data_IF_783076983542
#
_entry.id   IF_783076983542
#
_cell.length_a   1.000
_cell.length_b   1.000
_cell.length_c   1.000
_cell.angle_alpha   90.00
_cell.angle_beta   90.00
_cell.angle_gamma   90.00
#
_symmetry.space_group_name_H-M   'P 1'
#
loop_
_entity.id
_entity.type
_entity.pdbx_description
1 polymer ?
#
# COMPACT_ATOMS: atom_id res chain seq x y z
N UNK A 1 0.15 -2.37 26.43
CA UNK A 1 0.83 -1.66 26.44
C UNK A 1 0.24 -0.48 25.70
N UNK A 2 0.96 0.58 25.57
CA UNK A 2 0.90 1.75 24.44
C UNK A 2 2.07 1.29 23.78
N UNK A 3 1.95 1.42 22.09
CA UNK A 3 3.77 1.76 21.33
C UNK A 3 3.18 2.71 20.86
N UNK A 4 2.22 3.57 20.14
CA UNK A 4 2.19 4.76 19.51
C UNK A 4 1.33 5.45 20.26
N UNK A 5 1.37 6.81 19.67
CA UNK A 5 0.23 7.62 19.77
C UNK A 5 -0.43 8.68 18.10
N UNK A 6 -1.44 8.47 17.38
CA UNK A 6 -1.70 9.60 16.88
C UNK A 6 -2.39 10.59 17.19
N UNK A 7 -2.13 11.70 16.72
CA UNK A 7 -2.78 13.43 16.52
C UNK A 7 -2.90 13.34 15.02
N UNK A 8 -4.65 14.37 15.13
CA UNK A 8 -4.68 15.03 14.43
C UNK A 8 -5.39 16.15 15.04
N UNK A 9 -4.40 17.27 14.15
CA UNK A 9 -4.73 18.54 14.84
C UNK A 9 -5.57 19.10 13.18
N UNK A 10 -6.81 19.95 13.23
CA UNK A 10 -7.10 20.51 12.00
C UNK A 10 -8.15 21.90 12.84
N UNK A 11 -8.20 22.74 11.39
CA UNK A 11 -9.01 24.15 12.04
C UNK A 11 -10.23 24.11 11.45
N UNK A 12 -11.41 23.90 11.78
CA UNK A 12 -13.02 24.33 10.25
C UNK A 12 -13.12 25.84 10.38
N UNK A 13 -12.76 26.96 9.97
CA UNK A 13 -12.88 28.48 9.33
C UNK A 13 -14.47 28.07 9.77
N UNK A 14 -15.08 27.72 8.95
CA UNK A 14 -16.59 27.68 8.29
C UNK A 14 -17.54 27.71 9.63
N UNK A 15 -16.90 26.47 10.53
CA UNK A 15 -17.47 25.81 11.65
C UNK A 15 -17.37 27.09 13.07
N UNK A 16 -15.97 27.73 13.32
CA UNK A 16 -15.53 28.54 14.23
C UNK A 16 -14.55 27.63 15.01
N UNK A 17 -14.06 26.22 14.04
CA UNK A 17 -13.74 25.56 14.86
C UNK A 17 -11.88 25.69 14.91
N UNK A 18 -11.07 26.26 15.82
CA UNK A 18 -9.38 26.01 16.01
C UNK A 18 -9.69 25.64 16.95
N UNK A 19 -7.92 24.97 17.03
CA UNK A 19 -6.96 24.24 17.52
C UNK A 19 -7.37 23.37 17.79
N UNK A 20 -8.54 22.32 17.53
CA UNK A 20 -9.27 20.95 17.76
C UNK A 20 -8.25 20.15 17.38
N UNK A 21 -8.38 19.07 18.72
CA UNK A 21 -6.88 17.93 18.69
C UNK A 21 -7.56 16.62 18.84
N UNK A 22 -7.65 15.59 18.06
CA UNK A 22 -8.10 13.95 18.33
C UNK A 22 -6.77 13.61 18.60
N UNK A 23 -6.84 13.03 19.60
CA UNK A 23 -5.88 11.56 19.80
C UNK A 23 -6.02 10.35 20.22
N UNK A 24 -5.71 9.28 19.64
CA UNK A 24 -6.24 7.97 19.62
C UNK A 24 -4.32 6.69 20.04
N UNK A 25 -4.66 5.76 20.65
CA UNK A 25 -3.47 5.19 21.05
C UNK A 25 -3.36 3.86 20.12
N UNK A 26 -2.35 3.49 19.54
CA UNK A 26 -1.94 2.09 19.26
C UNK A 26 -1.57 1.55 20.41
N UNK A 27 -2.15 -0.05 20.75
CA UNK A 27 -2.35 -0.58 21.59
C UNK A 27 -2.00 -1.74 21.37
N UNK A 28 -0.69 -2.44 22.32
CA UNK A 28 -0.66 -4.38 22.20
C UNK A 28 -1.15 -5.04 23.38
N UNK A 29 -2.26 -5.66 22.83
CA UNK A 29 -2.19 -6.67 24.01
C UNK A 29 -1.56 -7.73 24.13
N UNK A 30 -1.00 -7.86 25.33
CA UNK A 30 -0.37 -9.61 25.57
C UNK A 30 -1.09 -10.32 26.07
N UNK A 31 -1.26 -11.62 25.46
CA UNK A 31 -2.08 -12.81 25.95
C UNK A 31 -1.42 -14.02 25.45
N UNK A 32 -1.62 -15.08 26.50
CA UNK A 32 -1.35 -16.53 26.45
C UNK A 32 -2.31 -17.55 25.59
N UNK A 33 -3.21 -17.20 25.08
CA UNK A 33 -3.96 -17.54 24.36
C UNK A 33 -3.64 -17.46 22.84
N UNK A 34 -2.94 -18.47 22.03
CA UNK A 34 -2.33 -18.65 20.80
C UNK A 34 -3.34 -18.19 18.97
N UNK A 35 -4.81 -18.43 20.10
CA UNK A 35 -5.72 -18.14 19.19
C UNK A 35 -5.68 -16.62 18.48
N UNK A 36 -6.17 -16.03 19.52
CA UNK A 36 -6.09 -14.19 20.03
C UNK A 36 -4.77 -13.61 19.59
N UNK A 37 -3.67 -14.13 19.91
CA UNK A 37 -2.29 -13.95 19.11
C UNK A 37 -2.25 -13.68 18.00
N UNK A 38 -3.17 -14.78 17.07
CA UNK A 38 -2.78 -15.41 15.80
C UNK A 38 -3.77 -14.01 15.03
N UNK A 39 -4.86 -13.61 15.39
CA UNK A 39 -5.86 -12.71 14.99
C UNK A 39 -5.15 -11.68 14.24
N UNK A 40 -5.36 -11.78 12.83
CA UNK A 40 -5.23 -10.53 12.02
C UNK A 40 -6.24 -10.06 11.67
N UNK A 41 -5.69 -8.43 11.57
CA UNK A 41 -6.84 -7.22 11.58
C UNK A 41 -6.98 -7.32 9.68
N UNK A 42 -8.01 -8.01 9.19
CA UNK A 42 -7.68 -7.66 7.41
C UNK A 42 -7.77 -6.14 6.79
N UNK A 43 -8.37 -5.09 7.92
CA UNK A 43 -8.10 -4.31 6.78
C UNK A 43 -7.25 -3.79 6.87
N UNK A 44 -6.23 -3.65 8.37
CA UNK A 44 -4.76 -3.57 8.52
C UNK A 44 -3.74 -4.03 7.90
N UNK A 45 -4.21 -5.98 7.38
CA UNK A 45 -3.08 -6.42 6.25
C UNK A 45 -3.72 -6.04 4.99
N UNK A 46 -4.89 -5.64 4.57
CA UNK A 46 -5.03 -5.23 3.17
C UNK A 46 -4.59 -3.84 3.11
N UNK A 47 -4.20 -2.74 3.78
CA UNK A 47 -3.15 -1.64 3.67
C UNK A 47 -1.88 -1.83 4.02
N UNK A 48 -1.13 -3.00 4.51
CA UNK A 48 -0.28 -3.86 4.84
C UNK A 48 0.57 -3.91 3.07
N UNK A 49 -0.37 -5.05 2.37
CA UNK A 49 -0.16 -5.23 1.13
C UNK A 49 -0.28 -4.34 0.31
N UNK A 50 -1.18 -3.68 0.17
CA UNK A 50 -1.01 -2.80 -0.83
C UNK A 50 -0.10 -1.41 -0.99
N UNK A 51 0.70 -1.49 0.39
CA UNK A 51 1.46 -0.77 0.48
C UNK A 51 2.96 -1.57 -0.03
N UNK A 52 3.25 -2.66 -0.08
CA UNK A 52 4.28 -3.49 -0.56
C UNK A 52 3.98 -4.07 -1.49
N UNK A 53 3.14 -4.02 -1.78
CA UNK A 53 2.91 -3.84 -3.96
C UNK A 53 3.18 -2.49 -4.62
N UNK A 54 2.61 -1.62 -4.03
CA UNK A 54 3.44 -0.26 -4.57
C UNK A 54 4.83 -0.07 -4.25
N UNK A 55 5.48 -0.67 -3.31
CA UNK A 55 7.00 -0.52 -3.15
C UNK A 55 8.05 -1.40 -4.07
N UNK A 56 6.94 -3.00 -4.30
CA UNK A 56 7.93 -4.08 -5.13
C UNK A 56 7.56 -3.71 -6.61
N UNK A 57 6.25 -3.00 -6.97
CA UNK A 57 6.24 -2.35 -8.59
C UNK A 57 7.17 -1.18 -8.72
N UNK A 58 6.86 -0.77 -7.62
CA UNK A 58 8.05 0.94 -8.40
C UNK A 58 9.08 0.45 -8.12
N UNK A 59 9.90 -0.80 -7.16
CA UNK A 59 11.17 -1.25 -7.54
C UNK A 59 11.88 -1.75 -8.87
N UNK A 60 10.36 -3.10 -9.08
CA UNK A 60 10.67 -3.42 -10.98
C UNK A 60 10.24 -2.62 -11.71
N UNK A 61 9.69 -1.27 -11.38
CA UNK A 61 9.70 -0.38 -12.78
C UNK A 61 11.14 0.53 -13.14
N UNK A 62 11.78 0.67 -11.80
CA UNK A 62 12.96 1.65 -11.77
C UNK A 62 14.05 0.84 -12.31
N UNK A 63 14.25 -1.05 -11.89
CA UNK A 63 14.90 -1.92 -12.23
C UNK A 63 15.00 -1.51 -14.05
N UNK A 64 13.65 -1.90 -14.89
CA UNK A 64 13.18 -1.87 -15.86
C UNK A 64 13.75 -0.20 -17.03
N UNK A 65 13.43 0.53 -15.84
CA UNK A 65 14.13 1.85 -16.64
C UNK A 65 15.45 1.95 -16.63
N UNK A 66 16.44 1.42 -15.98
CA UNK A 66 17.70 1.39 -15.73
C UNK A 66 18.23 0.78 -16.38
N UNK A 67 18.21 -0.55 -16.76
CA UNK A 67 18.28 -1.58 -17.08
C UNK A 67 17.79 -2.47 -18.24
N UNK A 68 16.77 -1.90 -18.68
CA UNK A 68 15.63 -2.63 -19.69
C UNK A 68 15.42 -4.10 -18.84
N UNK A 69 15.82 -4.24 -17.79
CA UNK A 69 15.28 -5.92 -17.30
C UNK A 69 14.86 -6.31 -15.84
N UNK A 70 14.01 -6.53 -15.56
CA UNK A 70 13.43 -6.96 -14.19
C UNK A 70 14.29 -7.99 -13.24
N UNK A 71 15.01 -7.96 -11.94
CA UNK A 71 15.92 -8.44 -11.47
C UNK A 71 14.48 -9.13 -10.12
N UNK A 72 13.94 -7.81 -9.38
CA UNK A 72 12.95 -8.29 -8.07
C UNK A 72 11.32 -9.08 -9.00
N UNK A 73 11.74 -9.96 -7.96
CA UNK A 73 10.30 -11.33 -8.08
C UNK A 73 9.33 -10.55 -7.28
N UNK A 74 7.81 -10.90 -7.86
CA UNK A 74 6.59 -10.34 -6.97
C UNK A 74 6.28 -11.40 -6.28
N UNK A 75 6.01 -11.53 -4.90
CA UNK A 75 5.40 -12.53 -4.17
C UNK A 75 3.82 -12.67 -4.59
N UNK A 76 3.52 -13.96 -4.76
CA UNK A 76 1.86 -14.56 -4.94
C UNK A 76 1.05 -13.40 -4.20
N UNK A 77 1.01 -12.59 -2.73
CA UNK A 77 0.45 -11.68 -2.47
C UNK A 77 0.09 -10.67 -2.89
N UNK A 78 1.01 -10.37 -3.56
CA UNK A 78 1.74 -8.50 -3.86
C UNK A 78 0.99 -8.33 -5.24
N UNK A 79 0.83 -9.62 -6.12
CA UNK A 79 -0.11 -9.41 -7.02
C UNK A 79 -1.73 -10.15 -7.30
N UNK A 80 -1.60 -10.12 -6.21
CA UNK A 80 -3.59 -10.61 -6.14
C UNK A 80 -4.37 -9.31 -5.94
N UNK A 81 -3.60 -7.88 -5.12
CA UNK A 81 -3.91 -6.98 -5.09
C UNK A 81 -3.71 -6.18 -6.47
N UNK A 82 -3.08 -6.47 -7.80
CA UNK A 82 -2.89 -5.56 -8.57
C UNK A 82 -3.97 -6.00 -9.64
N UNK A 83 -4.54 -5.02 -10.37
CA UNK A 83 -5.41 -4.80 -11.86
C UNK A 83 -4.60 -6.38 -12.57
N UNK A 84 -5.66 -6.98 -13.68
CA UNK A 84 -4.92 -7.79 -14.47
C UNK A 84 -3.79 -6.94 -15.63
N UNK A 85 -4.24 -5.81 -15.92
CA UNK A 85 -3.70 -5.34 -17.10
C UNK A 85 -1.92 -5.12 -16.36
N UNK A 86 -1.98 -4.64 -14.84
CA UNK A 86 -0.57 -4.43 -14.57
C UNK A 86 0.28 -5.68 -14.07
N UNK A 87 -0.89 -6.89 -13.55
CA UNK A 87 -0.31 -8.12 -13.63
C UNK A 87 0.31 -8.74 -15.03
N UNK A 88 -0.25 -8.44 -15.92
CA UNK A 88 0.35 -8.77 -17.28
C UNK A 88 1.38 -8.63 -17.99
N UNK A 89 1.28 -7.31 -17.66
CA UNK A 89 2.84 -6.05 -17.94
C UNK A 89 3.49 -6.29 -17.06
N UNK A 90 3.47 -6.85 -16.09
CA UNK A 90 4.66 -6.98 -14.75
C UNK A 90 5.41 -8.81 -15.10
N UNK A 91 4.51 -9.82 -15.41
CA UNK A 91 5.07 -10.78 -16.30
C UNK A 91 5.87 -10.71 -17.66
N UNK A 92 5.23 -10.10 -18.49
CA UNK A 92 6.20 -9.61 -19.69
C UNK A 92 7.55 -9.17 -19.48
N UNK A 93 7.43 -8.05 -18.21
CA UNK A 93 8.90 -7.11 -17.97
C UNK A 93 9.56 -8.55 -17.82
N UNK A 94 8.94 -9.22 -16.72
CA UNK A 94 9.57 -10.66 -16.22
C UNK A 94 10.34 -11.34 -17.14
N UNK A 95 9.05 -11.54 -18.25
CA UNK A 95 9.85 -12.65 -19.32
C UNK A 95 11.24 -12.07 -20.41
N UNK A 96 11.65 -10.75 -20.40
CA UNK A 96 12.15 -9.88 -20.65
C UNK A 96 11.96 -9.29 -22.24
N UNK A 97 10.84 -8.90 -22.04
CA UNK A 97 10.04 -8.39 -23.31
C UNK A 97 9.80 -7.01 -23.02
N UNK A 98 9.71 -6.25 -24.02
CA UNK A 98 9.65 -4.75 -23.79
C UNK A 98 8.71 -4.14 -23.48
N UNK A 99 7.81 -3.31 -22.46
CA UNK A 99 6.83 -2.61 -22.76
C UNK A 99 7.10 -0.93 -22.98
N UNK A 100 5.75 -0.44 -23.25
CA UNK A 100 5.75 1.20 -23.83
C UNK A 100 6.10 1.81 -22.53
N UNK A 101 7.13 3.13 -22.77
CA UNK A 101 7.04 4.26 -21.88
C UNK A 101 5.55 4.60 -21.00
N UNK A 102 4.72 4.82 -22.11
CA UNK A 102 3.16 5.31 -21.46
C UNK A 102 2.94 4.31 -20.38
N UNK A 103 3.24 2.74 -20.71
CA UNK A 103 2.65 1.42 -20.07
C UNK A 103 3.87 1.13 -18.60
N UNK A 104 4.67 1.87 -18.65
CA UNK A 104 5.04 2.16 -17.28
C UNK A 104 4.51 3.22 -16.21
N UNK A 105 4.64 4.27 -17.02
CA UNK A 105 3.99 5.22 -16.60
C UNK A 105 2.55 5.15 -15.52
N UNK A 106 1.23 4.28 -16.53
CA UNK A 106 0.42 3.76 -16.63
C UNK A 106 -0.11 2.72 -14.99
N UNK A 107 1.38 1.95 -15.31
CA UNK A 107 1.60 0.79 -14.46
C UNK A 107 1.77 1.30 -12.59
N UNK A 108 2.89 2.39 -13.12
CA UNK A 108 3.60 2.98 -11.85
C UNK A 108 1.84 3.89 -11.14
N UNK A 109 1.61 4.88 -11.63
CA UNK A 109 0.61 5.16 -11.61
C UNK A 109 -1.24 4.78 -10.56
N UNK A 110 -1.52 3.52 -11.16
CA UNK A 110 -2.17 2.78 -10.62
C UNK A 110 -1.65 1.90 -9.83
N UNK A 111 -0.36 1.48 -9.30
CA UNK A 111 -0.38 1.01 -7.92
C UNK A 111 0.09 2.19 -6.79
N UNK A 112 0.54 3.36 -7.26
CA UNK A 112 0.49 4.43 -6.47
C UNK A 112 -1.07 4.93 -5.82
N UNK A 113 -1.77 4.54 -6.43
CA UNK A 113 -3.33 5.02 -6.03
C UNK A 113 -3.88 3.82 -4.70
N UNK A 114 -3.29 2.76 -5.05
CA UNK A 114 -3.39 1.65 -4.03
C UNK A 114 -3.57 1.98 -2.65
N UNK A 115 -2.32 3.34 -2.48
CA UNK A 115 -2.10 3.93 -1.33
C UNK A 115 -2.88 5.05 -0.85
N UNK A 116 -3.20 5.56 -1.82
CA UNK A 116 -3.96 6.97 -2.00
C UNK A 116 -5.39 7.20 -1.58
N UNK A 117 -5.98 5.53 -2.03
CA UNK A 117 -7.69 6.02 -2.01
C UNK A 117 -7.67 5.60 -0.14
N UNK A 118 -7.87 6.70 0.30
CA UNK A 118 -8.44 6.81 1.93
C UNK A 118 -10.16 6.92 1.66
N UNK A 119 -10.39 7.69 0.29
CA UNK A 119 -12.05 7.98 0.57
C UNK A 119 -12.77 6.70 0.42
N UNK A 120 -12.32 5.59 0.34
CA UNK A 120 -13.51 4.31 0.59
C UNK A 120 -13.50 3.80 2.15
N UNK A 121 -13.14 4.42 3.33
CA UNK A 121 -12.89 4.42 4.65
C UNK A 121 -14.12 5.14 4.84
N UNK A 122 -14.73 6.05 4.64
CA UNK A 122 -15.80 6.88 5.47
C UNK A 122 -17.09 5.94 4.87
N UNK A 123 -17.58 5.25 6.19
CA UNK A 123 -18.98 5.08 5.87
C UNK A 123 -20.44 6.37 5.72
#
# INVERSE_FOLDING_TARGET
FRIAQAELSYDVPIANLIGERIRDDIKVTFTTDANEASQVNATVMNFAEKANANRLVTRVLDEYKRTGKATTRLAPNVTRVLDQETQNALEQINQGQQISQEQVKAIGNKTRKLTQRLDDILP
#
